data_IF_389493744653
#
_entry.id   IF_389493744653
#
_cell.length_a   1.000
_cell.length_b   1.000
_cell.length_c   1.000
_cell.angle_alpha   90.00
_cell.angle_beta   90.00
_cell.angle_gamma   90.00
#
_symmetry.space_group_name_H-M   'P 1'
#
loop_
_entity.id
_entity.type
_entity.pdbx_description
1 polymer ?
#
# COMPACT_ATOMS: atom_id res chain seq x y z
N UNK A 1 19.90 -1.51 -2.25
CA UNK A 1 18.62 -1.15 -2.43
C UNK A 1 17.48 -2.67 -2.67
N UNK A 2 17.51 -2.35 -1.17
CA UNK A 2 16.21 -3.93 -1.07
C UNK A 2 14.85 -3.71 -1.99
N UNK A 3 14.86 -4.77 -3.16
CA UNK A 3 14.09 -4.83 -4.01
C UNK A 3 12.88 -5.54 -3.03
N UNK A 4 11.89 -4.38 -3.21
CA UNK A 4 10.88 -4.93 -2.23
C UNK A 4 10.17 -5.88 -2.86
N UNK A 5 9.72 -6.25 -4.31
CA UNK A 5 9.63 -7.83 -4.71
C UNK A 5 10.52 -8.98 -4.43
N UNK A 6 11.44 -8.84 -4.00
CA UNK A 6 12.69 -9.83 -3.94
C UNK A 6 12.10 -9.97 -1.73
N UNK A 7 11.84 -8.74 -1.08
CA UNK A 7 11.23 -9.01 0.13
C UNK A 7 10.00 -9.27 0.52
N UNK A 8 9.38 -9.04 -0.54
CA UNK A 8 8.08 -9.74 -0.68
C UNK A 8 7.95 -11.40 -0.57
N UNK A 9 8.86 -11.83 -1.83
CA UNK A 9 9.04 -12.76 -1.75
C UNK A 9 9.41 -14.25 -0.83
N UNK A 10 10.78 -12.93 -0.39
CA UNK A 10 11.43 -13.73 0.92
C UNK A 10 10.19 -13.60 2.34
N UNK A 11 9.75 -12.91 2.20
CA UNK A 11 8.53 -12.78 4.03
C UNK A 11 7.92 -14.08 3.14
N UNK A 12 7.22 -14.36 1.53
CA UNK A 12 5.93 -15.27 1.89
C UNK A 12 6.75 -16.53 2.01
N UNK A 13 7.80 -16.80 1.67
CA UNK A 13 8.80 -17.71 1.40
C UNK A 13 8.81 -18.58 2.98
N UNK A 14 9.31 -17.64 3.69
CA UNK A 14 9.63 -17.26 5.10
C UNK A 14 8.45 -17.58 6.05
N UNK A 15 7.07 -17.31 5.60
CA UNK A 15 5.90 -17.88 6.50
C UNK A 15 5.85 -19.43 5.43
N UNK A 16 5.80 -19.53 4.10
CA UNK A 16 5.63 -20.98 3.94
C UNK A 16 6.25 -22.06 4.97
N UNK A 17 7.08 -21.93 5.31
CA UNK A 17 8.60 -22.41 6.27
C UNK A 17 7.68 -22.84 7.30
N UNK A 18 7.13 -21.94 7.72
CA UNK A 18 6.31 -22.43 9.53
C UNK A 18 5.35 -23.37 9.37
N UNK A 19 4.74 -24.13 8.30
CA UNK A 19 3.64 -24.97 8.23
C UNK A 19 2.43 -24.59 8.22
N UNK A 20 1.69 -25.35 7.17
CA UNK A 20 0.21 -25.41 6.64
C UNK A 20 -0.85 -25.77 7.32
N UNK A 21 -0.53 -26.75 8.71
CA UNK A 21 -1.39 -27.01 9.56
C UNK A 21 -1.29 -26.80 11.16
N UNK A 22 -2.46 -26.83 12.14
CA UNK A 22 -2.17 -26.05 13.97
C UNK A 22 -1.13 -27.10 14.54
N UNK A 23 -1.08 -28.30 13.32
CA UNK A 23 0.24 -29.40 14.10
C UNK A 23 1.15 -29.10 13.72
N UNK A 24 1.84 -28.70 12.53
CA UNK A 24 2.82 -28.19 12.69
C UNK A 24 3.39 -26.87 13.30
N UNK A 25 2.71 -26.17 13.46
CA UNK A 25 2.53 -24.37 14.54
C UNK A 25 3.05 -25.00 15.79
N UNK A 26 1.54 -26.21 16.57
CA UNK A 26 2.67 -26.65 17.74
C UNK A 26 3.43 -27.07 18.16
N UNK A 27 3.97 -28.30 17.05
CA UNK A 27 5.58 -28.84 17.01
C UNK A 27 6.41 -27.56 17.24
N UNK A 28 6.37 -26.64 16.60
CA UNK A 28 7.47 -25.42 16.72
C UNK A 28 7.55 -25.18 18.37
N UNK A 29 9.04 -25.62 18.16
CA UNK A 29 10.15 -24.77 19.44
C UNK A 29 9.19 -22.89 19.99
N UNK A 30 9.19 -22.62 21.25
CA UNK A 30 8.71 -21.17 21.62
C UNK A 30 9.41 -20.10 20.77
N UNK A 31 11.08 -20.54 20.52
CA UNK A 31 11.60 -19.57 19.84
C UNK A 31 11.20 -19.31 18.40
N UNK A 32 10.93 -20.47 18.25
CA UNK A 32 10.36 -20.51 16.62
C UNK A 32 9.03 -19.65 16.60
N UNK A 33 8.41 -20.07 16.91
CA UNK A 33 6.90 -19.55 17.37
C UNK A 33 6.91 -17.84 17.41
N UNK A 34 8.05 -17.39 18.02
CA UNK A 34 8.21 -15.84 18.36
C UNK A 34 8.90 -15.59 17.44
N UNK A 35 9.88 -16.01 16.86
CA UNK A 35 10.59 -15.55 15.45
C UNK A 35 9.43 -15.25 13.82
N UNK A 36 8.58 -16.40 13.63
CA UNK A 36 7.51 -17.06 13.16
C UNK A 36 6.22 -15.82 13.17
N UNK A 37 5.98 -15.56 14.21
CA UNK A 37 5.08 -14.29 14.37
C UNK A 37 5.66 -12.88 13.82
N UNK A 38 6.82 -12.34 13.96
CA UNK A 38 7.71 -11.64 13.41
C UNK A 38 7.98 -11.97 11.72
N UNK A 39 8.17 -12.93 11.31
CA UNK A 39 8.65 -13.49 9.55
C UNK A 39 6.69 -12.20 9.40
N UNK A 40 5.78 -13.07 10.30
CA UNK A 40 4.03 -13.27 9.25
C UNK A 40 4.06 -11.22 9.56
N UNK A 41 4.23 -10.32 10.64
CA UNK A 41 4.45 -9.20 10.60
C UNK A 41 4.64 -8.45 9.40
N UNK A 42 6.35 -8.61 9.58
CA UNK A 42 6.75 -8.76 8.13
C UNK A 42 6.43 -8.69 6.79
N UNK A 43 5.78 -9.94 6.57
CA UNK A 43 5.18 -10.46 5.52
C UNK A 43 3.59 -9.13 5.07
N UNK A 44 2.83 -9.19 6.46
CA UNK A 44 1.59 -8.40 6.47
C UNK A 44 2.17 -7.30 6.26
N UNK A 45 2.72 -5.99 7.00
CA UNK A 45 3.69 -4.66 6.27
C UNK A 45 3.66 -4.69 4.70
N UNK A 46 4.64 -5.40 4.48
CA UNK A 46 4.86 -5.88 2.79
C UNK A 46 3.38 -5.91 2.43
N UNK A 47 2.55 -6.16 2.02
CA UNK A 47 1.13 -6.48 1.69
C UNK A 47 0.41 -5.12 2.03
N UNK A 48 0.55 -4.37 2.86
CA UNK A 48 -0.27 -3.10 3.77
C UNK A 48 0.15 -1.86 3.23
N UNK A 49 1.53 -1.93 2.82
CA UNK A 49 2.23 -0.95 1.67
C UNK A 49 1.57 -1.11 0.45
N UNK A 50 1.49 -2.25 -0.20
CA UNK A 50 0.67 -2.23 -1.62
C UNK A 50 -0.61 -2.16 -1.19
N UNK A 51 -1.27 -2.20 -0.76
CA UNK A 51 -2.18 -2.57 -0.22
C UNK A 51 -3.22 -0.75 -0.68
N UNK A 52 -2.38 -0.34 0.09
CA UNK A 52 -2.06 1.10 0.01
C UNK A 52 -1.87 1.72 -1.02
N UNK A 53 -1.14 1.22 -1.47
CA UNK A 53 -0.79 2.04 -3.02
C UNK A 53 -2.05 2.09 -3.90
N UNK A 54 -2.25 0.78 -3.72
CA UNK A 54 -3.76 0.57 -4.69
C UNK A 54 -5.13 1.46 -4.31
N UNK A 55 -5.24 1.06 -3.05
CA UNK A 55 -6.62 2.10 -2.48
C UNK A 55 -6.48 3.69 -2.52
N UNK A 56 -4.79 4.48 -3.05
CA UNK A 56 -4.65 5.85 -2.85
C UNK A 56 -4.88 5.96 -4.50
N UNK A 57 -4.47 4.92 -5.65
CA UNK A 57 -4.93 4.87 -6.40
C UNK A 57 -6.08 4.81 -7.24
N UNK A 58 -6.76 3.86 -6.47
CA UNK A 58 -8.63 3.47 -6.98
C UNK A 58 -9.12 4.87 -5.99
N UNK A 59 -8.59 5.81 -5.00
CA UNK A 59 -9.20 6.79 -5.24
C UNK A 59 -8.63 8.09 -5.78
N UNK A 60 -7.49 8.31 -6.30
CA UNK A 60 -7.01 9.25 -7.28
C UNK A 60 -7.89 8.65 -8.93
N UNK A 61 -8.31 7.91 -8.97
CA UNK A 61 -9.40 7.25 -10.17
C UNK A 61 -10.63 7.63 -10.23
N UNK A 62 -11.02 7.57 -8.80
CA UNK A 62 -12.61 7.68 -8.33
C UNK A 62 -12.81 9.00 -7.50
N UNK A 63 -11.80 10.14 -8.28
CA UNK A 63 -12.11 11.43 -7.56
C UNK A 63 -13.33 11.70 -8.27
N UNK A 64 -14.12 13.04 -7.62
CA UNK A 64 -15.33 13.49 -7.84
C UNK A 64 -14.96 14.72 -9.37
N UNK A 65 -14.10 15.13 -9.72
CA UNK A 65 -13.99 15.84 -10.65
C UNK A 65 -14.18 14.98 -12.35
N UNK A 66 -13.95 13.42 -11.72
CA UNK A 66 -14.30 12.28 -12.99
C UNK A 66 -15.91 11.97 -13.21
N UNK A 67 -16.71 12.30 -12.46
CA UNK A 67 -17.94 12.25 -12.16
C UNK A 67 -18.48 10.17 -12.26
N UNK A 68 -19.18 10.16 -13.34
CA UNK A 68 -19.67 9.17 -13.92
C UNK A 68 -18.14 8.51 -14.40
N UNK A 69 -17.52 9.04 -14.72
CA UNK A 69 -16.20 8.41 -15.57
C UNK A 69 -15.12 7.69 -14.45
N UNK A 70 -15.42 8.29 -13.10
CA UNK A 70 -14.52 8.11 -12.38
C UNK A 70 -14.63 6.30 -12.00
N UNK A 71 -13.43 5.30 -11.08
CA UNK A 71 -13.47 3.86 -10.93
C UNK A 71 -14.17 3.80 -10.30
N UNK A 72 -14.88 3.96 -8.77
CA UNK A 72 -15.55 3.64 -8.46
C UNK A 72 -17.26 3.91 -8.93
N UNK A 73 -17.43 4.96 -9.53
CA UNK A 73 -18.38 5.37 -10.21
C UNK A 73 -19.27 4.23 -11.27
N UNK A 74 -18.17 4.01 -12.09
CA UNK A 74 -18.42 2.71 -13.15
C UNK A 74 -18.66 2.21 -12.25
N UNK A 75 -18.00 1.38 -11.42
CA UNK A 75 -18.18 0.53 -10.39
C UNK A 75 -19.37 0.48 -9.93
N UNK A 76 -20.39 1.24 -9.80
CA UNK A 76 -21.74 1.56 -8.97
C UNK A 76 -21.46 1.87 -7.68
N UNK A 77 -20.16 2.37 -7.07
CA UNK A 77 -19.92 2.85 -5.92
C UNK A 77 -20.11 4.22 -5.63
N UNK A 78 -20.62 4.73 -4.76
CA UNK A 78 -20.58 6.06 -4.27
C UNK A 78 -19.33 6.87 -3.78
N UNK A 79 -18.12 6.22 -3.62
CA UNK A 79 -17.12 6.39 -3.25
C UNK A 79 -16.07 5.56 -3.50
N UNK A 80 -14.53 5.48 -3.46
CA UNK A 80 -13.51 4.75 -3.44
C UNK A 80 -13.83 3.45 -2.28
N UNK A 81 -14.05 4.68 -0.90
CA UNK A 81 -14.03 3.62 -0.01
C UNK A 81 -14.94 2.30 0.08
N UNK A 82 -16.05 2.52 -0.49
CA UNK A 82 -17.25 1.67 -0.44
C UNK A 82 -17.12 1.08 -1.66
N UNK A 83 -16.55 1.35 -2.75
CA UNK A 83 -15.50 0.21 -3.66
C UNK A 83 -14.58 -0.99 -2.77
N UNK A 84 -13.87 -0.12 -2.19
CA UNK A 84 -12.45 -0.99 -1.40
C UNK A 84 -13.03 -1.89 -0.10
N UNK A 85 -14.12 -1.63 0.83
CA UNK A 85 -15.01 -2.27 2.10
C UNK A 85 -15.21 -3.08 1.34
N UNK A 86 -16.40 -3.40 0.17
CA UNK A 86 -17.00 -4.26 -0.64
C UNK A 86 -16.45 -5.17 -1.52
N UNK A 87 -15.33 -4.91 -1.70
CA UNK A 87 -13.63 -5.66 -2.74
C UNK A 87 -13.08 -6.62 -1.41
N UNK A 88 -12.83 -5.78 -0.26
CA UNK A 88 -12.11 -7.02 0.91
C UNK A 88 -12.62 -7.34 1.79
N UNK A 89 -13.90 -7.07 1.79
CA UNK A 89 -14.71 -7.68 2.75
C UNK A 89 -14.29 -6.78 4.73
N UNK A 90 -13.49 -5.42 4.11
CA UNK A 90 -13.19 -4.73 5.24
C UNK A 90 -14.35 -4.41 6.42
N UNK A 91 -14.08 -4.11 7.64
CA UNK A 91 -14.60 -2.98 8.17
C UNK A 91 -15.25 -1.50 7.07
N UNK A 92 -16.07 -0.62 7.20
CA UNK A 92 -16.19 0.44 6.69
C UNK A 92 -14.32 1.57 7.21
N UNK A 93 -14.27 1.46 8.29
CA UNK A 93 -13.42 2.33 9.55
C UNK A 93 -11.95 1.88 9.00
N UNK A 94 -11.79 0.68 8.43
CA UNK A 94 -10.32 0.17 7.57
C UNK A 94 -10.70 0.42 6.34
N UNK A 95 -11.40 0.26 5.57
CA UNK A 95 -11.42 0.43 4.10
C UNK A 95 -11.14 1.85 4.31
N UNK A 96 -11.54 2.88 4.94
CA UNK A 96 -11.78 4.71 4.61
C UNK A 96 -9.99 4.87 5.67
N UNK A 97 -9.26 4.36 6.22
CA UNK A 97 -8.32 4.28 6.80
C UNK A 97 -6.93 3.66 5.70
N UNK A 98 -7.49 2.65 5.04
CA UNK A 98 -6.53 2.53 3.64
C UNK A 98 -6.56 3.80 2.80
N UNK A 99 -7.48 3.87 2.19
CA UNK A 99 -7.49 4.94 1.55
C UNK A 99 -7.23 6.32 2.30
N UNK A 100 -6.96 6.72 3.41
CA UNK A 100 -6.23 7.86 3.87
C UNK A 100 -4.59 7.75 3.60
N UNK A 101 -4.72 6.74 4.06
CA UNK A 101 -2.83 6.00 4.30
C UNK A 101 -2.69 6.25 2.48
N UNK A 102 -3.16 5.45 1.65
CA UNK A 102 -2.89 5.79 0.47
C UNK A 102 -2.62 7.31 -0.19
N UNK A 103 -3.93 7.87 0.30
CA UNK A 103 -3.93 9.16 -0.36
C UNK A 103 -2.71 10.24 -0.12
N UNK A 104 -2.24 9.32 1.00
CA UNK A 104 -1.05 10.75 1.83
C UNK A 104 0.11 10.12 1.48
N UNK A 105 0.11 8.91 1.12
CA UNK A 105 1.28 8.26 0.78
C UNK A 105 1.69 8.75 -1.17
N UNK A 106 0.66 8.55 -1.95
CA UNK A 106 0.48 9.29 -2.93
C UNK A 106 1.41 10.75 -3.28
N UNK A 107 0.33 11.45 -2.06
CA UNK A 107 0.70 12.90 -2.26
C UNK A 107 2.21 13.15 -1.61
N UNK A 108 2.49 12.35 -0.63
CA UNK A 108 3.55 12.47 -0.54
C UNK A 108 5.42 12.38 -1.49
N UNK A 109 4.68 11.04 -2.12
CA UNK A 109 5.43 10.88 -3.64
C UNK A 109 5.00 12.22 -4.70
N UNK A 110 4.53 12.73 -4.47
CA UNK A 110 3.86 13.87 -5.39
C UNK A 110 4.84 15.47 -5.19
N UNK A 111 4.87 15.32 -3.93
CA UNK A 111 5.18 16.29 -3.08
C UNK A 111 6.78 16.54 -3.46
N UNK A 112 7.77 14.95 -3.04
CA UNK A 112 9.44 14.93 -3.48
C UNK A 112 9.26 15.30 -4.92
N UNK A 113 8.83 14.56 -6.01
CA UNK A 113 8.86 15.25 -7.00
C UNK A 113 9.07 16.23 -7.28
N UNK A 114 8.08 16.63 -7.41
CA UNK A 114 8.37 18.41 -6.96
C UNK A 114 9.34 19.11 -6.62
N UNK A 115 9.85 18.90 -5.23
CA UNK A 115 11.26 19.40 -4.71
C UNK A 115 12.44 19.25 -5.78
N UNK A 116 12.46 17.53 -6.25
CA UNK A 116 13.18 17.61 -6.79
C UNK A 116 13.42 17.76 -8.24
N UNK A 117 12.18 18.23 -9.03
CA UNK A 117 12.16 18.34 -10.05
C UNK A 117 12.45 20.64 -9.99
N UNK A 118 12.34 20.90 -8.72
CA UNK A 118 12.56 22.85 -8.02
C UNK A 118 14.72 22.44 -8.47
N UNK A 119 14.71 21.79 -7.83
CA UNK A 119 16.21 21.77 -7.40
C UNK A 119 17.21 21.33 -8.91
N UNK A 120 16.62 20.05 -9.34
CA UNK A 120 16.82 20.00 -10.69
C UNK A 120 17.03 21.01 -12.29
N UNK A 121 15.93 21.80 -11.64
CA UNK A 121 15.67 23.69 -12.42
C UNK A 121 16.49 24.31 -11.71
N UNK A 122 17.92 24.26 -11.49
CA UNK A 122 18.48 25.84 -11.38
C UNK A 122 18.27 26.92 -12.48
N UNK A 123 18.14 28.18 -11.91
CA UNK A 123 17.48 28.80 -12.86
C UNK A 123 18.28 29.56 -14.24
N UNK A 124 18.11 28.97 -15.30
CA UNK A 124 18.88 29.88 -15.90
C UNK A 124 18.72 31.75 -16.09
N UNK A 125 18.39 32.38 -14.80
CA UNK A 125 18.11 33.65 -14.79
C UNK A 125 19.01 34.93 -13.84
N UNK A 126 20.68 34.59 -14.65
CA UNK A 126 21.46 35.70 -14.12
C UNK A 126 22.48 35.66 -15.44
N UNK A 127 21.58 36.10 -16.82
CA UNK A 127 22.54 36.84 -17.85
C UNK A 127 21.51 37.57 -18.70
N UNK A 128 20.61 38.49 -17.75
CA UNK A 128 19.86 39.88 -19.12
C UNK A 128 19.57 40.90 -17.46
N UNK A 129 20.21 41.74 -17.41
CA UNK A 129 20.55 43.07 -17.96
C UNK A 129 21.91 44.21 -17.28
#
# INVERSE_FOLDING_TARGET
MMNLAEDLRQAAEAVALLGSSSADYEALPDAALLAGQGQIVSARRLLDTRAAWMAGTIARRSRPELGHSGLAARQGFLSPEALIQKWTGSSKGDAYKLVAVGTMLADAEAAEKLVEAAVSSPGTDAAVV
#
